data_IF_952267814895
#
_entry.id   IF_952267814895
#
_cell.length_a   1.000
_cell.length_b   1.000
_cell.length_c   1.000
_cell.angle_alpha   90.00
_cell.angle_beta   90.00
_cell.angle_gamma   90.00
#
_symmetry.space_group_name_H-M   'P 1'
#
loop_
_entity.id
_entity.type
_entity.pdbx_description
1 polymer ?
#
# COMPACT_ATOMS: atom_id res chain seq x y z
N UNK A 1 -4.27 -5.80 -16.60
CA UNK A 1 -4.87 -5.29 -16.62
C UNK A 1 -5.77 -4.70 -15.11
N UNK A 2 -6.08 -3.53 -15.10
CA UNK A 2 -6.71 -3.06 -13.79
C UNK A 2 -8.26 -2.67 -14.26
N UNK A 3 -9.47 -3.16 -13.37
CA UNK A 3 -10.43 -2.68 -13.44
C UNK A 3 -10.88 -2.27 -12.29
N UNK A 4 -11.91 -1.11 -12.14
CA UNK A 4 -12.44 -0.73 -10.90
C UNK A 4 -14.17 -1.26 -10.77
N UNK A 5 -14.31 -1.58 -9.75
CA UNK A 5 -16.16 -1.87 -9.39
C UNK A 5 -16.30 -0.82 -8.40
N UNK A 6 -17.28 -0.80 -8.02
CA UNK A 6 -18.14 0.44 -7.18
C UNK A 6 -17.68 0.67 -5.39
N UNK A 7 -17.38 2.05 -5.05
CA UNK A 7 -17.01 2.53 -4.11
C UNK A 7 -17.80 2.70 -2.88
N UNK A 8 -16.83 2.82 -1.68
CA UNK A 8 -17.56 3.83 -0.72
C UNK A 8 -16.34 4.72 -0.45
N UNK A 9 -16.70 5.90 -0.25
CA UNK A 9 -16.02 6.84 -0.36
C UNK A 9 -15.26 7.15 1.19
N UNK A 10 -14.08 7.34 1.16
CA UNK A 10 -13.95 7.41 2.67
C UNK A 10 -12.60 8.34 2.57
N UNK A 11 -13.52 9.67 2.91
CA UNK A 11 -12.98 11.14 2.61
C UNK A 11 -12.47 11.34 1.38
N UNK A 12 -10.80 11.55 1.15
CA UNK A 12 -10.16 11.37 -0.08
C UNK A 12 -9.98 10.15 -1.10
N UNK A 13 -9.95 9.21 0.02
CA UNK A 13 -10.29 7.89 -0.56
C UNK A 13 -11.00 7.08 -0.92
N UNK A 14 -10.91 6.00 -1.75
CA UNK A 14 -12.38 5.28 -2.38
C UNK A 14 -11.55 3.87 -2.49
N UNK A 15 -12.64 3.30 -1.85
CA UNK A 15 -12.32 2.05 -2.05
C UNK A 15 -12.77 1.33 -3.24
N UNK A 16 -11.52 0.16 -3.84
CA UNK A 16 -11.72 -0.47 -4.96
C UNK A 16 -11.49 -1.60 -4.90
N UNK A 17 -12.26 -2.78 -5.85
CA UNK A 17 -12.04 -4.13 -5.79
C UNK A 17 -10.30 -4.64 -7.00
N UNK A 18 -9.51 -4.44 -6.98
CA UNK A 18 -7.84 -4.76 -7.84
C UNK A 18 -8.47 -5.88 -8.51
N UNK A 19 -8.70 -6.01 -9.48
CA UNK A 19 -8.08 -7.88 -10.51
C UNK A 19 -7.26 -7.53 -10.88
N UNK A 20 -6.52 -8.27 -10.64
CA UNK A 20 -5.16 -8.87 -10.90
C UNK A 20 -5.29 -10.10 -11.52
N UNK A 21 -4.73 -9.73 -12.96
CA UNK A 21 -4.80 -10.84 -14.40
C UNK A 21 -3.11 -11.27 -14.91
N UNK A 22 -3.14 -12.39 -14.80
CA UNK A 22 -1.57 -12.79 -15.66
C UNK A 22 -1.83 -12.78 -17.19
N UNK A 23 -1.30 -12.27 -18.02
CA UNK A 23 -1.60 -12.98 -19.75
C UNK A 23 -0.95 -14.15 -20.07
N UNK A 24 -0.07 -14.45 -19.68
CA UNK A 24 0.55 -15.65 -19.30
C UNK A 24 -0.26 -16.99 -19.15
N UNK A 25 -1.36 -16.71 -18.33
CA UNK A 25 -1.99 -18.12 -17.75
C UNK A 25 -1.53 -18.67 -16.63
N UNK A 26 0.00 -18.19 -16.44
CA UNK A 26 0.44 -19.15 -15.44
C UNK A 26 -0.35 -18.85 -13.88
N UNK A 27 -0.73 -17.74 -14.01
CA UNK A 27 -1.21 -17.67 -12.32
C UNK A 27 -2.67 -16.94 -11.91
N UNK A 28 -3.42 -17.91 -11.43
CA UNK A 28 -5.26 -17.41 -11.38
C UNK A 28 -5.50 -15.86 -11.05
N UNK A 29 -6.42 -15.43 -11.67
CA UNK A 29 -6.82 -14.70 -11.00
C UNK A 29 -6.91 -14.10 -9.50
N UNK A 30 -6.81 -13.14 -9.50
CA UNK A 30 -6.49 -12.40 -8.00
C UNK A 30 -7.51 -11.34 -7.96
N UNK A 31 -8.72 -10.81 -6.58
CA UNK A 31 -9.28 -9.67 -6.71
C UNK A 31 -8.42 -9.34 -5.42
N UNK A 32 -8.25 -8.20 -4.43
CA UNK A 32 -7.90 -7.94 -3.50
C UNK A 32 -8.36 -6.24 -3.63
N UNK A 33 -8.60 -6.17 -2.48
CA UNK A 33 -9.30 -4.59 -1.79
C UNK A 33 -7.86 -4.09 -2.19
N UNK A 34 -8.52 -2.52 -2.38
CA UNK A 34 -7.25 -0.99 -2.39
C UNK A 34 -8.20 -0.06 -1.88
N UNK A 35 -7.34 0.75 -1.93
CA UNK A 35 -7.79 2.33 -0.85
C UNK A 35 -7.06 3.06 -2.12
N UNK A 36 -7.85 3.73 -3.14
CA UNK A 36 -7.73 4.67 -4.30
C UNK A 36 -7.59 6.05 -3.49
N UNK A 37 -6.66 6.83 -3.61
CA UNK A 37 -7.12 8.37 -3.18
C UNK A 37 -7.07 9.24 -4.09
N UNK A 38 -8.64 9.75 -4.53
CA UNK A 38 -8.77 10.59 -5.27
C UNK A 38 -7.81 11.29 -5.93
N UNK A 39 -6.87 12.02 -5.43
CA UNK A 39 -5.77 12.97 -5.11
C UNK A 39 -4.46 12.65 -5.56
N UNK A 40 -4.24 10.69 -5.46
CA UNK A 40 -3.41 10.24 -5.86
C UNK A 40 -3.52 9.13 -7.17
N UNK A 41 -2.51 8.81 -7.95
CA UNK A 41 -2.04 8.42 -8.96
C UNK A 41 -1.39 6.62 -8.40
N UNK A 42 -1.13 6.76 -7.09
CA UNK A 42 -1.09 5.73 -6.31
C UNK A 42 -2.14 4.97 -5.22
N UNK A 43 -2.53 4.29 -5.93
CA UNK A 43 -3.28 3.38 -4.78
C UNK A 43 -2.98 2.48 -4.00
N UNK A 44 -3.21 2.10 -2.40
CA UNK A 44 -3.15 1.59 -1.86
C UNK A 44 -3.62 0.28 -1.99
N UNK A 45 -3.29 -0.87 -2.18
CA UNK A 45 -3.27 -2.33 -2.01
C UNK A 45 -3.18 -3.14 -1.01
N UNK A 46 -4.71 -3.35 -0.09
CA UNK A 46 -4.67 -4.16 1.15
C UNK A 46 -4.70 -5.70 0.92
N UNK A 47 -4.27 -6.59 0.94
CA UNK A 47 -4.35 -7.69 0.76
C UNK A 47 -3.43 -9.26 1.50
N UNK A 48 -3.21 -8.63 2.96
CA UNK A 48 -2.69 -9.49 3.88
C UNK A 48 -3.81 -9.66 5.37
N UNK A 49 -3.48 -10.68 6.20
CA UNK A 49 -4.04 -10.50 7.22
C UNK A 49 -6.07 -10.38 7.36
N UNK A 50 -6.99 -9.37 7.82
CA UNK A 50 -7.98 -9.43 7.58
C UNK A 50 -8.72 -9.38 6.22
N UNK A 51 -7.38 -8.85 4.94
CA UNK A 51 -8.26 -8.71 3.50
C UNK A 51 -7.15 -9.84 2.90
N UNK A 52 -7.60 -11.06 2.78
CA UNK A 52 -6.52 -11.91 1.82
C UNK A 52 -7.35 -11.59 0.44
N UNK A 53 -6.15 -12.44 -0.73
CA UNK A 53 -6.48 -11.74 -2.00
C UNK A 53 -7.33 -12.98 -2.23
N UNK A 54 -8.67 -12.93 -3.15
CA UNK A 54 -9.64 -13.39 -3.40
C UNK A 54 -8.84 -14.44 -4.42
N UNK A 55 -9.03 -15.65 -4.74
CA UNK A 55 -7.88 -16.50 -5.98
C UNK A 55 -8.72 -16.90 -6.73
N UNK A 56 -9.57 -17.10 -8.41
CA UNK A 56 -9.86 -17.86 -9.20
C UNK A 56 -9.39 -18.40 -10.11
N UNK A 57 -8.95 -19.52 -10.26
CA UNK A 57 -8.97 -20.58 -10.89
C UNK A 57 -9.09 -19.81 -12.66
N UNK A 58 -8.40 -20.02 -13.58
CA UNK A 58 -8.44 -20.15 -14.47
C UNK A 58 -9.00 -21.15 -15.62
N UNK A 59 -10.19 -22.13 -15.00
CA UNK A 59 -10.68 -23.14 -15.39
C UNK A 59 -11.95 -23.29 -14.45
N UNK A 60 -13.12 -23.69 -15.60
CA UNK A 60 -14.42 -23.78 -14.58
C UNK A 60 -15.50 -22.87 -14.48
N UNK A 61 -16.40 -22.17 -14.12
CA UNK A 61 -17.14 -20.97 -13.97
C UNK A 61 -16.91 -19.95 -13.61
N UNK A 62 -15.48 -19.42 -14.70
CA UNK A 62 -15.13 -18.05 -14.33
C UNK A 62 -15.56 -16.69 -13.73
N UNK A 63 -16.63 -16.49 -14.64
CA UNK A 63 -17.52 -15.72 -14.50
C UNK A 63 -18.28 -15.68 -12.57
N UNK A 64 -18.61 -16.43 -12.53
CA UNK A 64 -19.48 -16.56 -11.15
C UNK A 64 -18.56 -16.96 -10.45
N UNK A 65 -17.20 -17.43 -10.43
CA UNK A 65 -16.59 -17.14 -9.16
C UNK A 65 -15.99 -15.66 -9.13
N UNK A 66 -15.51 -15.05 -10.08
CA UNK A 66 -15.25 -13.45 -10.18
C UNK A 66 -16.50 -12.91 -9.33
N UNK A 67 -18.00 -12.44 -9.71
CA UNK A 67 -18.61 -12.12 -9.29
C UNK A 67 -19.03 -12.73 -7.40
N UNK A 68 -18.84 -13.96 -7.16
CA UNK A 68 -18.82 -14.12 -5.88
C UNK A 68 -17.74 -13.38 -5.26
N UNK A 69 -16.75 -13.90 -5.63
CA UNK A 69 -15.70 -13.06 -5.27
C UNK A 69 -15.29 -11.27 -5.12
N UNK A 70 -16.25 -11.56 -5.49
CA UNK A 70 -16.31 -9.28 -5.69
C UNK A 70 -17.31 -9.03 -4.67
N UNK A 71 -18.75 -9.87 -4.51
CA UNK A 71 -19.27 -10.02 -3.42
C UNK A 71 -18.89 -10.56 -2.55
N UNK A 72 -17.79 -11.19 -1.99
CA UNK A 72 -17.54 -10.99 -0.93
C UNK A 72 -16.17 -10.17 -0.22
N UNK A 73 -15.52 -9.65 -1.35
CA UNK A 73 -14.95 -8.53 -0.99
C UNK A 73 -15.53 -7.57 -0.56
N UNK A 74 -17.04 -7.03 -0.89
CA UNK A 74 -17.46 -5.71 -0.97
C UNK A 74 -17.78 -5.67 0.24
N UNK A 75 -17.97 -6.91 0.79
CA UNK A 75 -18.83 -6.81 2.11
C UNK A 75 -17.74 -6.61 3.61
N UNK A 76 -16.77 -6.35 2.77
CA UNK A 76 -15.01 -6.48 4.04
C UNK A 76 -15.01 -4.48 4.05
N UNK A 77 -15.88 -4.05 2.78
CA UNK A 77 -15.35 -2.59 3.13
C UNK A 77 -15.69 -1.75 4.48
N UNK A 78 -16.50 -1.97 4.57
CA UNK A 78 -17.26 -1.59 6.52
C UNK A 78 -15.74 -1.84 7.23
N UNK A 79 -15.13 -3.12 7.02
CA UNK A 79 -14.18 -3.69 8.06
C UNK A 79 -12.64 -2.73 7.65
N UNK A 80 -12.87 -2.58 6.76
CA UNK A 80 -11.55 -2.22 6.00
C UNK A 80 -11.67 -0.44 6.29
N UNK A 81 -13.01 0.54 6.27
CA UNK A 81 -12.84 1.44 6.66
C UNK A 81 -12.79 2.16 7.85
N UNK A 82 -13.36 1.19 8.72
CA UNK A 82 -13.34 0.80 10.56
C UNK A 82 -12.05 1.49 10.87
N UNK A 83 -11.12 0.36 10.10
CA UNK A 83 -9.40 0.05 10.00
C UNK A 83 -8.84 1.59 9.99
N UNK A 84 -9.22 2.36 8.63
CA UNK A 84 -8.58 3.56 8.28
C UNK A 84 -9.27 4.22 9.63
N UNK A 85 -10.08 4.88 10.42
CA UNK A 85 -10.58 5.38 10.82
C UNK A 85 -9.88 5.63 12.51
N UNK A 86 -10.02 4.32 12.58
CA UNK A 86 -8.63 3.85 13.64
C UNK A 86 -7.20 4.46 13.41
N UNK A 87 -6.47 4.35 11.97
CA UNK A 87 -5.36 5.13 11.92
C UNK A 87 -5.85 6.30 11.41
N UNK A 88 -6.66 6.72 11.54
CA UNK A 88 -6.83 8.63 11.53
C UNK A 88 -6.71 9.14 13.03
N UNK A 89 -7.37 8.18 13.50
CA UNK A 89 -7.06 8.33 15.80
C UNK A 89 -5.99 8.44 16.47
N UNK A 90 -5.65 7.28 15.66
CA UNK A 90 -3.96 6.85 16.10
C UNK A 90 -3.12 8.28 16.00
N UNK A 91 -2.60 9.04 16.66
CA UNK A 91 -1.69 10.14 16.44
C UNK A 91 -0.56 9.58 16.86
N UNK A 92 0.79 9.68 16.35
CA UNK A 92 2.10 9.33 16.51
C UNK A 92 3.22 10.51 17.14
N UNK A 93 4.02 10.18 17.52
CA UNK A 93 4.79 10.76 18.20
C UNK A 93 6.32 10.59 17.27
N UNK A 94 6.81 11.67 16.83
CA UNK A 94 7.95 12.13 16.24
C UNK A 94 8.82 10.75 15.88
N UNK A 95 9.32 10.39 16.81
CA UNK A 95 10.13 9.21 17.30
C UNK A 95 9.27 7.75 16.59
N UNK A 96 8.16 7.41 16.68
CA UNK A 96 7.26 5.88 16.33
C UNK A 96 7.08 6.66 14.41
N UNK A 97 6.75 7.48 14.18
CA UNK A 97 7.13 8.21 13.01
C UNK A 97 8.65 7.56 12.53
N UNK A 98 9.54 8.01 12.79
CA UNK A 98 10.80 7.58 12.25
C UNK A 98 11.42 6.27 12.44
N UNK A 99 10.84 5.06 13.28
CA UNK A 99 10.42 3.85 13.28
C UNK A 99 10.02 3.41 12.26
N UNK A 100 8.95 3.20 12.40
CA UNK A 100 7.78 3.13 11.23
C UNK A 100 8.50 3.60 9.46
N UNK A 101 9.43 4.44 9.23
CA UNK A 101 9.35 4.72 8.51
C UNK A 101 11.23 4.02 7.75
N UNK A 102 11.56 3.59 8.73
CA UNK A 102 13.05 2.93 9.23
C UNK A 102 12.39 1.54 8.95
N UNK A 103 11.14 0.88 9.26
CA UNK A 103 11.01 -0.61 9.20
C UNK A 103 10.46 -0.76 7.19
N UNK A 104 9.77 0.61 6.96
CA UNK A 104 8.98 0.49 5.98
C UNK A 104 10.33 0.84 4.84
N UNK A 105 11.33 1.52 5.05
CA UNK A 105 12.25 1.62 4.08
C UNK A 105 13.19 0.05 3.95
N UNK A 106 13.19 -0.66 4.90
CA UNK A 106 13.57 -2.06 5.00
C UNK A 106 12.94 -3.16 4.15
N UNK A 107 11.44 -2.43 3.76
CA UNK A 107 10.77 -3.27 2.91
C UNK A 107 11.63 -3.35 1.72
N UNK A 108 11.56 -2.43 1.48
CA UNK A 108 12.75 -2.37 0.23
C UNK A 108 13.65 -2.10 -0.38
N UNK A 109 14.82 -1.98 1.33
CA UNK A 109 15.96 -1.58 0.56
C UNK A 109 17.04 -2.68 1.97
N UNK A 110 16.72 -3.69 1.59
CA UNK A 110 17.73 -4.39 2.80
C UNK A 110 18.79 -3.60 3.62
N UNK A 111 19.75 -3.16 3.53
CA UNK A 111 20.67 -2.49 3.52
C UNK A 111 20.32 -0.23 3.70
N UNK A 112 19.39 0.22 3.98
CA UNK A 112 19.33 1.09 3.86
C UNK A 112 20.46 2.40 4.48
N UNK A 113 20.92 2.14 5.56
CA UNK A 113 21.91 2.46 6.42
C UNK A 113 23.38 2.63 5.74
N UNK A 114 23.65 1.31 5.23
CA UNK A 114 24.86 1.71 4.19
C UNK A 114 24.72 2.46 2.80
N UNK A 115 23.49 2.71 2.52
CA UNK A 115 23.44 3.56 1.26
C UNK A 115 22.61 4.69 1.37
N UNK A 116 23.25 5.00 2.99
CA UNK A 116 23.08 6.38 3.43
C UNK A 116 21.43 6.96 3.17
N UNK A 117 20.77 6.06 3.38
CA UNK A 117 19.20 6.21 3.11
C UNK A 117 19.02 6.26 4.25
N UNK A 118 17.99 7.35 4.96
CA UNK A 118 17.39 8.14 6.20
C UNK A 118 16.37 8.24 5.86
N UNK A 119 15.34 7.47 7.37
CA UNK A 119 13.80 6.64 7.29
C UNK A 119 12.97 8.42 7.09
N UNK A 120 13.79 9.60 7.82
CA UNK A 120 12.92 10.66 7.94
C UNK A 120 12.56 11.68 6.46
N UNK A 121 13.52 10.94 5.52
CA UNK A 121 13.31 11.12 3.50
C UNK A 121 11.40 10.41 3.26
N UNK A 122 10.91 9.53 4.00
CA UNK A 122 9.78 8.80 3.71
C UNK A 122 8.82 9.82 4.69
N UNK A 123 9.08 10.52 5.10
CA UNK A 123 7.83 11.39 6.47
C UNK A 123 7.97 12.71 5.48
N UNK A 124 8.64 13.23 4.40
CA UNK A 124 8.42 14.31 3.71
C UNK A 124 6.59 14.16 2.83
N UNK A 125 5.93 15.47 3.56
CA UNK A 125 5.03 14.85 2.56
C UNK A 125 5.05 15.97 1.32
N UNK A 126 4.44 15.52 0.90
CA UNK A 126 3.86 15.92 -1.13
C UNK A 126 3.05 16.60 -1.33
N UNK A 127 1.65 16.64 -0.13
CA UNK A 127 0.27 17.45 -0.47
C UNK A 127 0.19 17.59 0.76
N UNK A 128 -1.05 18.71 0.61
CA UNK A 128 -1.42 19.23 1.90
C UNK A 128 -2.29 18.15 2.85
N UNK A 129 -2.83 17.32 1.93
CA UNK A 129 -3.76 16.51 3.08
C UNK A 129 -2.73 15.39 4.02
N UNK A 130 -1.58 15.43 3.40
CA UNK A 130 -0.65 14.32 4.14
C UNK A 130 0.37 14.96 5.13
N UNK A 131 -0.08 16.23 6.24
CA UNK A 131 0.68 17.26 6.46
C UNK A 131 0.49 16.62 7.92
N UNK A 132 -0.67 15.57 8.37
CA UNK A 132 -0.96 14.93 9.81
C UNK A 132 0.18 14.30 10.18
N UNK A 133 -0.20 14.51 11.84
CA UNK A 133 0.48 13.10 12.47
C UNK A 133 -0.04 12.22 13.03
N UNK A 134 -1.20 11.60 12.13
CA UNK A 134 -1.67 10.60 12.32
C UNK A 134 -1.54 9.08 11.74
N UNK A 135 -1.50 8.17 12.23
CA UNK A 135 -0.89 6.83 11.23
C UNK A 135 -1.34 6.66 10.18
N UNK A 136 -2.46 7.44 9.22
CA UNK A 136 -3.34 7.07 8.32
C UNK A 136 -1.74 8.23 7.30
N UNK A 137 -2.31 9.25 8.21
CA UNK A 137 -1.30 10.19 7.21
C UNK A 137 0.11 10.36 7.18
N UNK A 138 1.06 9.41 7.80
CA UNK A 138 2.20 8.69 8.36
C UNK A 138 2.44 7.65 7.21
N UNK A 139 1.66 6.44 7.07
CA UNK A 139 1.35 5.63 6.27
C UNK A 139 1.32 6.21 4.91
N UNK A 140 0.22 7.06 3.95
CA UNK A 140 0.36 7.58 3.14
C UNK A 140 1.43 8.32 2.87
N UNK A 141 2.01 9.27 3.58
CA UNK A 141 3.75 9.85 3.26
C UNK A 141 4.46 8.78 3.23
N UNK A 142 4.75 7.51 3.75
CA UNK A 142 5.63 6.52 3.64
C UNK A 142 5.65 5.76 2.04
N UNK A 143 3.94 5.79 2.19
CA UNK A 143 3.76 4.88 0.67
C UNK A 143 3.96 5.48 -0.47
N UNK A 144 4.03 6.45 -0.62
CA UNK A 144 3.82 7.64 -1.83
C UNK A 144 5.44 7.92 -2.17
N UNK A 145 5.99 8.08 -0.86
CA UNK A 145 8.16 8.52 -1.12
C UNK A 145 8.61 7.21 -1.35
N UNK A 146 8.28 5.91 -0.77
CA UNK A 146 8.76 4.18 -1.16
C UNK A 146 8.52 4.01 -2.28
N UNK A 147 7.19 4.15 -2.97
CA UNK A 147 6.67 3.91 -4.48
C UNK A 147 6.94 5.02 -5.46
N UNK A 148 6.85 6.43 -5.17
CA UNK A 148 7.21 6.72 -6.02
C UNK A 148 8.55 6.98 -6.41
N UNK A 149 9.81 6.84 -5.61
CA UNK A 149 10.71 6.92 -5.64
C UNK A 149 11.50 7.93 -5.32
N UNK A 150 12.60 8.84 -5.58
CA UNK A 150 12.87 9.97 -5.19
C UNK A 150 14.09 10.05 -4.64
N UNK A 151 14.27 9.04 -3.33
CA UNK A 151 15.27 9.57 -2.11
C UNK A 151 16.45 9.41 -2.47
N UNK A 152 17.19 10.28 -1.54
CA UNK A 152 18.49 9.96 -1.88
C UNK A 152 19.08 8.53 -1.57
N UNK A 153 19.87 8.20 -2.03
CA UNK A 153 20.82 7.04 -1.79
C UNK A 153 22.93 7.33 -2.23
N UNK A 154 23.50 6.43 -1.65
CA UNK A 154 25.02 6.19 -1.90
C UNK A 154 24.95 5.20 -3.00
N UNK A 155 25.72 5.20 -3.80
CA UNK A 155 26.07 4.06 -4.63
C UNK A 155 27.36 3.46 -4.27
N UNK A 156 28.14 2.27 -4.36
CA UNK A 156 29.01 1.82 -3.95
C UNK A 156 30.11 2.60 -4.39
N UNK A 157 30.50 3.33 -5.26
CA UNK A 157 31.45 4.07 -5.22
C UNK A 157 31.12 5.61 -5.07
N UNK A 158 30.09 5.89 -3.77
CA UNK A 158 29.92 6.88 -2.52
C UNK A 158 29.47 8.15 -3.51
N UNK A 159 28.68 8.22 -4.97
CA UNK A 159 27.92 8.52 -5.67
C UNK A 159 26.24 9.02 -4.79
N UNK A 160 26.00 10.11 -4.74
CA UNK A 160 24.95 10.34 -4.73
C UNK A 160 23.85 10.62 -5.71
N UNK A 161 23.05 9.27 -5.99
CA UNK A 161 21.93 8.98 -6.93
C UNK A 161 20.49 9.34 -5.83
N UNK A 162 19.42 8.78 -6.80
CA UNK A 162 18.00 9.01 -6.78
C UNK A 162 17.14 7.13 -6.58
N UNK A 163 16.45 6.94 -5.79
CA UNK A 163 15.55 5.90 -5.96
C UNK A 163 14.93 6.16 -7.27
N UNK A 164 14.61 4.97 -8.09
CA UNK A 164 13.60 4.98 -9.20
C UNK A 164 12.58 4.91 -8.68
N UNK A 165 11.50 4.93 -9.55
CA UNK A 165 9.97 4.23 -9.12
C UNK A 165 9.95 3.53 -9.40
N UNK A 166 8.48 2.89 -8.82
CA UNK A 166 8.26 0.94 -8.36
C UNK A 166 7.62 1.49 -9.73
N UNK A 167 7.81 0.43 -11.16
CA UNK A 167 7.37 0.08 -12.20
C UNK A 167 6.46 -1.18 -12.38
N UNK A 168 6.72 -2.23 -11.61
CA UNK A 168 6.19 -3.96 -11.40
C UNK A 168 5.45 -3.95 -10.81
N UNK A 169 4.11 -4.48 -10.47
CA UNK A 169 2.52 -4.38 -10.32
C UNK A 169 2.96 -5.33 -9.14
N UNK A 170 3.86 -6.39 -9.70
CA UNK A 170 3.88 -7.29 -8.08
C UNK A 170 4.86 -6.95 -7.31
N UNK A 171 5.99 -6.29 -7.50
CA UNK A 171 6.73 -5.28 -6.68
C UNK A 171 5.69 -4.26 -5.97
N UNK A 172 4.98 -3.73 -6.28
CA UNK A 172 3.52 -2.38 -5.98
C UNK A 172 2.82 -3.32 -4.86
N UNK A 173 2.34 -4.43 -5.15
CA UNK A 173 1.17 -4.74 -4.33
C UNK A 173 1.87 -5.59 -3.33
N UNK A 174 3.08 -6.25 -3.10
CA UNK A 174 3.85 -6.93 -1.94
C UNK A 174 4.00 -5.63 -0.88
N UNK A 175 4.34 -4.36 -1.66
CA UNK A 175 5.18 -3.09 -0.41
C UNK A 175 3.87 -2.86 0.10
N UNK A 176 2.91 -2.56 -0.58
CA UNK A 176 1.42 -2.04 0.14
C UNK A 176 1.31 -3.08 1.07
N UNK A 177 1.20 -4.32 0.54
CA UNK A 177 0.55 -5.01 1.33
C UNK A 177 1.16 -5.05 3.06
N UNK A 178 2.50 -4.92 2.90
CA UNK A 178 3.34 -5.16 3.97
C UNK A 178 3.55 -3.64 4.67
N UNK A 179 3.19 -2.34 4.13
CA UNK A 179 2.88 -1.39 4.58
C UNK A 179 1.87 -1.32 5.34
N UNK A 180 0.85 -2.03 4.70
CA UNK A 180 -0.32 -2.24 5.58
C UNK A 180 -0.41 -3.10 7.15
N UNK A 181 0.22 -4.18 6.63
CA UNK A 181 0.62 -4.76 7.97
C UNK A 181 1.37 -4.45 8.98
N UNK A 182 2.30 -3.50 8.69
CA UNK A 182 3.05 -2.80 9.50
C UNK A 182 2.11 -1.29 10.21
N UNK A 183 1.17 -0.78 8.89
CA UNK A 183 0.28 -0.39 9.93
C UNK A 183 -0.88 -0.90 11.32
N UNK A 184 -1.44 -1.91 10.65
CA UNK A 184 -1.96 -2.83 11.42
C UNK A 184 -1.32 -3.61 13.12
N UNK A 185 0.24 -3.69 12.75
CA UNK A 185 0.59 -3.71 14.05
C UNK A 185 0.77 -2.37 15.43
N UNK A 186 1.08 -1.28 14.15
CA UNK A 186 0.91 0.18 15.37
C UNK A 186 -0.55 0.12 15.82
N UNK A 187 -1.53 -0.45 14.49
CA UNK A 187 -2.89 0.00 16.16
C UNK A 187 -2.76 -1.13 16.91
N UNK A 188 -2.48 -2.19 16.74
CA UNK A 188 -2.49 -3.57 17.63
C UNK A 188 -1.50 -3.01 18.82
N UNK A 189 -0.43 -2.14 18.86
CA UNK A 189 0.41 -2.32 20.35
C UNK A 189 -0.28 -0.89 21.35
#
# INVERSE_FOLDING_TARGET
>A
MRRRFETVQLRDSVSEIVFLNSQDGTSAYQLRLGLFRVVSTNGLIVSRGAFPAYCVAHRGNVVDDVIAGALEMSERFETLAVQVERMEHRVMARGEQLEFAGQALALRYPDPATQGMMPVQLLTSRRPQDLGDDLWSVLNKVQENLIGGGLHRRSAAGRVMRTRRITSIREDVRLNGRLWDLAADVLSA
#
